data_IF_584414645262
#
_entry.id   IF_584414645262
#
_cell.length_a   1.000
_cell.length_b   1.000
_cell.length_c   1.000
_cell.angle_alpha   90.00
_cell.angle_beta   90.00
_cell.angle_gamma   90.00
#
_symmetry.space_group_name_H-M   'P 1'
#
loop_
_entity.id
_entity.type
_entity.pdbx_description
1 polymer ?
#
# COMPACT_ATOMS: atom_id res chain seq x y z
N UNK A 1 23.92 26.85 -5.67
CA UNK A 1 24.30 25.21 -5.87
C UNK A 1 24.26 24.82 -4.22
N UNK A 2 23.66 25.13 -3.73
CA UNK A 2 23.59 24.34 -2.24
C UNK A 2 23.22 22.84 -2.28
N UNK A 3 24.30 22.14 -2.47
CA UNK A 3 24.23 20.99 -2.29
C UNK A 3 23.20 20.02 -0.49
N UNK A 4 22.04 19.70 -0.99
CA UNK A 4 21.17 19.45 0.28
C UNK A 4 21.78 18.21 0.49
N UNK A 5 22.62 18.42 1.74
CA UNK A 5 23.25 16.94 2.72
C UNK A 5 22.32 15.99 2.93
N UNK A 6 21.56 15.05 2.42
CA UNK A 6 21.41 13.88 2.77
C UNK A 6 22.68 13.08 2.59
N UNK A 7 23.05 12.94 4.09
CA UNK A 7 24.32 12.30 3.98
C UNK A 7 23.62 10.51 4.49
N UNK A 8 24.19 9.92 3.63
CA UNK A 8 24.50 8.46 4.00
C UNK A 8 24.01 7.97 5.27
N UNK A 9 22.30 7.12 5.33
CA UNK A 9 22.61 6.29 6.60
C UNK A 9 22.00 6.72 7.77
N UNK A 10 21.28 7.60 7.89
CA UNK A 10 20.40 8.20 9.28
C UNK A 10 19.72 7.45 8.96
N UNK A 11 19.59 6.31 10.45
CA UNK A 11 18.24 5.40 10.81
C UNK A 11 17.25 6.09 11.22
N UNK A 12 16.56 6.92 10.27
CA UNK A 12 15.27 7.62 10.83
C UNK A 12 14.02 6.88 11.76
N UNK A 13 13.87 7.30 12.48
CA UNK A 13 12.85 6.66 13.44
C UNK A 13 11.66 6.39 13.02
N UNK A 14 10.49 5.52 12.87
CA UNK A 14 9.63 4.97 12.18
C UNK A 14 8.59 6.16 12.58
N UNK A 15 7.63 6.80 11.63
CA UNK A 15 6.50 7.59 11.65
C UNK A 15 5.37 7.00 11.50
N UNK A 16 4.52 7.54 12.37
CA UNK A 16 3.47 7.27 12.48
C UNK A 16 2.50 8.76 11.77
N UNK A 17 1.56 7.77 10.75
CA UNK A 17 1.08 9.07 10.20
C UNK A 17 -0.26 8.52 9.56
N UNK A 18 -1.50 9.18 8.54
CA UNK A 18 -2.45 8.78 8.07
C UNK A 18 -2.48 9.28 6.72
N UNK A 19 -3.23 7.77 5.85
CA UNK A 19 -3.51 8.23 4.50
C UNK A 19 -4.61 9.16 4.07
N UNK A 20 -5.14 9.77 3.36
CA UNK A 20 -5.69 10.66 2.77
C UNK A 20 -6.68 10.31 2.23
N UNK A 21 -6.57 8.68 1.63
CA UNK A 21 -7.64 8.35 1.47
C UNK A 21 -8.70 8.29 1.99
N UNK A 22 -8.67 8.11 3.64
CA UNK A 22 -10.21 8.84 4.28
C UNK A 22 -10.66 10.13 4.48
N UNK A 23 -9.66 11.18 3.85
CA UNK A 23 -9.82 12.55 3.96
C UNK A 23 -10.36 13.37 2.68
N UNK A 24 -11.64 13.50 2.34
CA UNK A 24 -12.36 13.73 1.65
C UNK A 24 -12.64 15.67 1.19
N UNK A 25 -11.88 16.45 2.47
CA UNK A 25 -12.50 17.85 1.99
C UNK A 25 -10.94 18.39 3.13
N UNK A 26 -10.36 19.61 2.70
CA UNK A 26 -9.90 20.49 3.60
C UNK A 26 -10.31 20.57 4.73
N UNK A 27 -11.40 20.41 5.21
CA UNK A 27 -11.94 20.70 7.02
C UNK A 27 -11.61 19.48 7.03
N UNK A 28 -11.49 18.28 6.79
CA UNK A 28 -11.54 16.95 7.12
C UNK A 28 -9.86 16.91 7.39
N UNK A 29 -8.79 17.56 6.98
CA UNK A 29 -7.44 17.46 7.11
C UNK A 29 -7.20 18.63 7.89
N UNK A 30 -7.82 19.62 7.85
CA UNK A 30 -7.59 20.86 9.37
C UNK A 30 -8.01 20.34 10.41
N UNK A 31 -9.68 19.82 10.82
CA UNK A 31 -9.78 18.76 12.22
C UNK A 31 -8.31 17.75 12.53
N UNK A 32 -8.36 16.92 11.73
CA UNK A 32 -7.15 15.92 12.26
C UNK A 32 -5.36 16.49 12.60
N UNK A 33 -5.21 17.71 11.52
CA UNK A 33 -4.52 18.29 12.53
C UNK A 33 -4.49 19.22 13.47
N UNK A 34 -5.38 19.62 13.74
CA UNK A 34 -5.81 20.52 15.15
C UNK A 34 -6.07 18.98 15.81
N UNK A 35 -6.60 17.94 15.69
CA UNK A 35 -6.77 16.91 16.79
C UNK A 35 -4.85 16.04 17.27
N UNK A 36 -4.30 16.19 15.98
CA UNK A 36 -2.90 15.37 16.29
C UNK A 36 -1.90 16.34 16.73
N UNK A 37 -2.58 17.57 16.08
CA UNK A 37 -0.67 18.82 16.73
C UNK A 37 0.35 18.30 15.39
N UNK A 38 1.30 19.40 16.00
CA UNK A 38 2.34 19.28 15.39
C UNK A 38 2.62 18.45 14.85
N UNK A 39 2.82 16.81 15.26
CA UNK A 39 3.25 15.89 14.71
C UNK A 39 2.00 14.71 14.05
N UNK A 40 0.93 15.96 13.23
CA UNK A 40 0.16 14.99 12.18
C UNK A 40 1.22 15.09 10.68
N UNK A 41 1.21 13.23 10.22
CA UNK A 41 1.65 13.34 9.01
C UNK A 41 0.74 12.75 8.33
N UNK A 42 1.31 12.36 6.81
CA UNK A 42 0.02 11.97 6.15
C UNK A 42 0.81 11.16 4.67
N UNK A 43 0.27 9.83 4.62
CA UNK A 43 -0.06 9.65 3.00
C UNK A 43 -0.66 11.06 2.05
N UNK A 44 0.05 10.89 0.46
CA UNK A 44 -0.76 11.17 -0.28
C UNK A 44 -1.46 10.27 -0.42
N UNK A 45 -2.97 10.12 -1.61
CA UNK A 45 -3.96 9.54 -1.46
C UNK A 45 -3.81 9.05 -2.93
N UNK A 46 -3.64 7.75 -3.99
CA UNK A 46 -4.31 7.84 -5.38
C UNK A 46 -5.59 8.03 -5.65
N UNK A 47 -6.61 9.21 -4.35
CA UNK A 47 -7.68 9.30 -4.78
C UNK A 47 -7.46 11.07 -5.16
N UNK A 48 -6.28 11.79 -4.63
CA UNK A 48 -6.39 12.92 -4.58
C UNK A 48 -6.38 13.38 -5.89
N UNK A 49 -7.30 14.13 -6.62
CA UNK A 49 -7.46 15.34 -8.05
C UNK A 49 -6.05 15.83 -8.38
N UNK A 50 -5.72 16.58 -8.80
CA UNK A 50 -4.57 17.12 -8.70
C UNK A 50 -4.95 19.04 -8.59
N UNK A 51 -6.37 19.42 -8.62
CA UNK A 51 -6.90 20.27 -7.61
C UNK A 51 -7.27 20.15 -6.40
N UNK A 52 -7.33 19.57 -5.71
CA UNK A 52 -7.68 19.02 -4.26
C UNK A 52 -6.35 19.32 -3.60
N UNK A 53 -5.33 18.52 -4.49
CA UNK A 53 -3.75 18.32 -4.32
C UNK A 53 -3.54 19.62 -3.80
N UNK A 54 -3.11 20.28 -4.90
CA UNK A 54 -3.01 21.73 -5.00
C UNK A 54 -4.34 22.54 -4.03
N UNK A 55 -4.93 22.54 -4.12
CA UNK A 55 -5.84 22.92 -2.18
C UNK A 55 -5.00 22.76 -1.16
N UNK A 56 -5.16 21.51 -0.96
CA UNK A 56 -5.00 20.68 0.32
C UNK A 56 -2.79 21.41 0.37
N UNK A 57 -2.14 21.19 -0.65
CA UNK A 57 -0.35 21.99 -0.37
C UNK A 57 -0.42 22.84 0.96
N UNK A 58 -1.23 24.08 0.83
CA UNK A 58 -0.83 24.83 2.32
C UNK A 58 -0.71 23.90 3.80
N UNK A 59 -1.36 23.53 3.61
CA UNK A 59 -2.24 21.81 5.24
C UNK A 59 -0.92 21.33 5.26
N UNK A 60 -0.76 20.57 3.94
CA UNK A 60 -0.01 19.24 4.40
C UNK A 60 1.60 19.58 4.04
N UNK A 61 2.25 20.15 3.30
CA UNK A 61 3.79 20.93 3.08
C UNK A 61 4.14 20.45 4.17
N UNK A 62 5.26 19.64 3.94
CA UNK A 62 6.29 19.28 5.70
C UNK A 62 6.02 18.35 6.37
N UNK A 63 4.73 18.06 5.97
CA UNK A 63 4.26 16.83 6.54
C UNK A 63 3.88 15.54 5.86
N UNK A 64 4.08 15.30 5.03
CA UNK A 64 4.06 14.46 3.85
C UNK A 64 5.26 13.45 4.17
N UNK A 65 4.80 11.61 4.47
CA UNK A 65 5.96 11.09 4.47
C UNK A 65 6.30 9.55 3.39
N UNK A 66 4.96 9.64 2.87
CA UNK A 66 4.94 9.45 1.24
C UNK A 66 3.26 9.75 0.55
N UNK A 67 3.68 8.90 -0.72
CA UNK A 67 2.56 8.88 -1.33
C UNK A 67 2.34 7.45 -2.13
N UNK A 68 0.77 7.11 -2.11
CA UNK A 68 0.42 6.02 -2.76
C UNK A 68 0.01 6.28 -4.02
N UNK A 69 0.67 5.71 -5.24
CA UNK A 69 0.41 5.51 -6.62
C UNK A 69 -0.98 5.33 -6.75
N UNK A 70 -1.46 6.32 -8.04
CA UNK A 70 -1.17 7.51 -8.57
C UNK A 70 -1.23 8.52 -8.02
N UNK A 71 -0.65 9.38 -7.71
CA UNK A 71 -0.50 10.94 -6.87
C UNK A 71 -0.13 12.23 -8.03
N UNK A 72 -0.67 12.62 -8.57
CA UNK A 72 -2.13 12.94 -8.72
C UNK A 72 -3.06 11.78 -9.09
N UNK A 73 -4.27 11.29 -8.72
CA UNK A 73 -5.20 10.78 -9.15
C UNK A 73 -5.45 10.42 -10.52
N UNK A 74 -4.87 9.26 -11.38
CA UNK A 74 -5.80 9.32 -12.89
C UNK A 74 -6.66 8.01 -12.80
N UNK A 75 -7.02 8.16 -14.12
CA UNK A 75 -8.48 7.09 -14.48
C UNK A 75 -7.91 5.75 -14.29
N UNK A 76 -7.01 5.74 -14.61
CA UNK A 76 -6.58 4.15 -14.15
C UNK A 76 -4.94 3.69 -13.12
N UNK A 77 -4.76 2.88 -12.90
CA UNK A 77 -3.90 2.18 -11.73
C UNK A 77 -2.94 1.54 -12.67
N UNK A 78 -1.66 1.94 -12.27
CA UNK A 78 -0.49 1.28 -12.82
C UNK A 78 -0.08 0.01 -13.15
N UNK A 79 -0.67 -0.98 -14.60
CA UNK A 79 -0.20 -2.13 -14.89
C UNK A 79 1.15 -2.70 -14.97
N UNK A 80 2.04 -2.46 -14.59
CA UNK A 80 3.25 -2.88 -14.97
C UNK A 80 3.14 -4.05 -15.17
N UNK A 81 2.47 -5.35 -15.16
CA UNK A 81 1.97 -6.67 -15.89
C UNK A 81 1.37 -6.58 -16.83
N UNK A 82 0.79 -5.26 -17.65
CA UNK A 82 0.33 -5.82 -18.68
C UNK A 82 1.69 -6.25 -20.22
N UNK A 83 1.29 -6.86 -21.17
CA UNK A 83 1.80 -6.82 -22.48
C UNK A 83 1.30 -6.13 -23.16
N UNK A 84 0.53 -5.18 -23.19
CA UNK A 84 -0.15 -4.11 -23.73
C UNK A 84 1.24 -2.62 -23.80
N UNK A 85 2.36 -2.76 -24.67
CA UNK A 85 3.10 -1.62 -24.77
C UNK A 85 2.34 -0.06 -24.41
N UNK A 86 1.21 -0.02 -24.80
CA UNK A 86 0.40 1.27 -24.54
C UNK A 86 -0.05 1.41 -23.14
N UNK A 87 -0.39 0.47 -22.43
CA UNK A 87 -0.92 0.50 -20.77
C UNK A 87 0.34 0.88 -20.11
N UNK A 88 1.79 -0.19 -20.54
CA UNK A 88 2.96 0.17 -19.69
C UNK A 88 3.37 1.44 -19.69
N UNK A 89 2.98 2.39 -21.30
CA UNK A 89 3.54 3.12 -21.02
C UNK A 89 2.81 4.41 -20.44
N UNK A 90 1.63 4.31 -20.52
CA UNK A 90 0.81 5.17 -19.82
C UNK A 90 0.93 5.13 -18.00
N UNK A 91 1.34 3.57 -17.71
CA UNK A 91 1.48 3.30 -16.20
C UNK A 91 3.51 3.53 -15.88
N UNK A 92 4.13 3.84 -16.49
CA UNK A 92 5.40 4.36 -16.32
C UNK A 92 5.34 5.85 -16.40
N UNK A 93 4.45 6.58 -17.10
CA UNK A 93 4.08 8.19 -17.09
C UNK A 93 3.38 8.41 -15.86
N UNK A 94 2.46 7.38 -15.59
CA UNK A 94 1.67 8.10 -14.40
C UNK A 94 2.88 7.83 -12.87
N UNK A 95 3.52 6.97 -12.80
CA UNK A 95 4.76 6.71 -12.13
C UNK A 95 5.97 7.91 -11.87
N UNK A 96 6.34 8.51 -12.85
CA UNK A 96 7.22 9.60 -13.01
C UNK A 96 6.65 10.80 -12.59
N UNK A 97 4.83 10.91 -12.75
CA UNK A 97 4.14 12.07 -12.47
C UNK A 97 4.36 12.04 -10.65
N UNK A 98 4.04 10.48 -10.59
CA UNK A 98 3.94 9.98 -8.51
C UNK A 98 5.22 10.12 -7.90
N UNK A 99 6.18 10.73 -9.03
CA UNK A 99 7.77 10.76 -8.69
C UNK A 99 7.47 12.00 -7.94
N UNK A 100 7.82 12.86 -9.13
CA UNK A 100 7.74 14.25 -9.00
C UNK A 100 6.45 14.69 -7.81
N UNK A 101 5.57 14.75 -7.53
CA UNK A 101 4.55 14.66 -6.78
C UNK A 101 5.52 14.43 -5.01
N UNK A 102 5.92 13.18 -5.16
CA UNK A 102 6.72 12.59 -3.92
C UNK A 102 7.38 13.88 -3.64
N UNK A 103 8.87 13.96 -4.58
CA UNK A 103 9.54 14.93 -4.20
C UNK A 103 9.17 16.43 -4.31
N UNK A 104 8.37 17.08 -4.82
CA UNK A 104 7.58 18.21 -4.19
C UNK A 104 6.95 18.55 -3.21
N UNK A 105 6.84 17.14 -2.44
CA UNK A 105 5.91 17.51 -1.39
C UNK A 105 6.98 16.64 0.05
N UNK A 106 8.38 16.55 -0.36
CA UNK A 106 9.74 15.69 0.45
C UNK A 106 8.86 14.40 0.80
N UNK A 107 8.26 13.33 0.34
CA UNK A 107 7.83 11.84 0.75
C UNK A 107 9.36 11.41 0.54
N UNK A 108 9.15 10.50 1.29
CA UNK A 108 10.61 9.28 0.67
C UNK A 108 10.58 8.01 0.81
N UNK A 109 8.97 7.79 0.37
CA UNK A 109 8.41 6.83 -0.07
C UNK A 109 7.36 6.29 -1.20
N UNK A 110 7.22 5.97 -2.17
CA UNK A 110 5.80 5.72 -2.65
C UNK A 110 5.79 4.15 -2.31
N UNK A 111 4.31 4.09 -2.25
CA UNK A 111 3.52 2.81 -2.42
C UNK A 111 2.99 2.66 -3.47
N UNK A 112 3.02 1.47 -4.13
CA UNK A 112 2.75 1.00 -5.74
C UNK A 112 1.77 -0.36 -5.32
N UNK A 113 0.42 -0.19 -5.94
CA UNK A 113 0.12 -1.72 -6.51
C UNK A 113 0.97 -2.65 -7.94
N UNK A 114 1.64 -3.28 -7.91
CA UNK A 114 2.39 -3.67 -8.83
C UNK A 114 1.80 -4.07 -10.20
N UNK A 115 0.56 -4.20 -10.48
CA UNK A 115 -0.50 -4.41 -11.22
C UNK A 115 -1.51 -5.30 -11.32
N UNK A 116 -2.05 -6.34 -12.47
CA UNK A 116 -3.16 -7.03 -12.54
C UNK A 116 -2.95 -7.88 -13.55
N UNK A 117 -3.44 -9.12 -13.20
CA UNK A 117 -3.31 -10.33 -14.27
C UNK A 117 -4.25 -9.99 -15.33
N UNK A 118 -4.48 -9.11 -16.17
CA UNK A 118 -4.93 -8.44 -17.71
C UNK A 118 -3.56 -7.59 -18.09
N UNK A 119 -4.29 -7.68 -20.06
CA UNK A 119 -2.98 -6.23 -20.58
C UNK A 119 -3.87 -5.42 -20.57
N UNK A 120 -5.32 -5.33 -20.51
CA UNK A 120 -5.85 -3.91 -20.28
C UNK A 120 -5.63 -2.77 -19.13
N UNK A 121 -5.68 -1.43 -19.55
CA UNK A 121 -5.90 -0.59 -18.28
C UNK A 121 -6.55 -0.77 -17.18
N UNK A 122 -6.56 -1.25 -16.33
CA UNK A 122 -7.34 -1.40 -15.21
C UNK A 122 -7.74 0.38 -14.43
N UNK A 123 -9.41 -0.05 -14.42
CA UNK A 123 -9.53 1.21 -13.79
C UNK A 123 -9.60 1.66 -12.47
N UNK A 124 -9.30 2.94 -11.50
CA UNK A 124 -8.98 3.34 -10.14
C UNK A 124 -10.07 3.30 -9.80
N UNK A 125 -11.17 3.80 -10.28
CA UNK A 125 -12.67 3.54 -9.25
C UNK A 125 -13.08 1.80 -9.27
N UNK A 126 -13.39 1.50 -8.07
CA UNK A 126 -13.68 -0.16 -7.86
C UNK A 126 -14.94 -0.34 -9.01
N UNK A 127 -15.75 0.28 -9.10
CA UNK A 127 -17.29 -0.05 -9.70
C UNK A 127 -17.03 -0.19 -11.36
N UNK A 128 -15.76 0.20 -11.81
CA UNK A 128 -15.85 0.15 -12.81
C UNK A 128 -14.55 -0.90 -13.25
N UNK A 129 -13.92 -1.75 -12.40
CA UNK A 129 -12.90 -2.42 -12.42
C UNK A 129 -13.93 -4.23 -12.53
N UNK A 130 -14.63 -4.38 -11.21
CA UNK A 130 -15.73 -5.12 -10.97
C UNK A 130 -16.29 -5.60 -12.25
N UNK A 131 -16.34 -4.93 -13.50
CA UNK A 131 -16.60 -6.00 -14.68
C UNK A 131 -15.69 -6.51 -15.31
N UNK A 132 -14.71 -5.94 -15.27
CA UNK A 132 -13.31 -6.64 -15.84
C UNK A 132 -12.98 -7.83 -15.27
N UNK A 133 -13.22 -7.37 -13.86
CA UNK A 133 -12.59 -9.26 -12.57
C UNK A 133 -14.04 -9.69 -12.71
N UNK A 134 -15.54 -9.79 -13.26
CA UNK A 134 -15.69 -10.96 -13.50
C UNK A 134 -15.84 -11.63 -14.93
N UNK A 135 -15.12 -10.99 -15.54
CA UNK A 135 -14.80 -12.29 -16.96
C UNK A 135 -14.42 -13.48 -16.75
N UNK A 136 -14.88 -14.02 -17.58
CA UNK A 136 -14.83 -15.48 -17.79
C UNK A 136 -13.14 -16.21 -17.19
N UNK A 137 -12.23 -15.31 -17.78
CA UNK A 137 -10.73 -15.95 -17.66
C UNK A 137 -10.71 -15.78 -16.04
N UNK A 138 -11.00 -14.71 -15.34
CA UNK A 138 -10.95 -14.63 -14.18
C UNK A 138 -11.64 -15.80 -12.99
N UNK A 139 -12.88 -16.29 -13.49
CA UNK A 139 -13.85 -16.97 -12.93
C UNK A 139 -13.32 -18.83 -12.43
N UNK A 140 -11.99 -19.15 -13.37
CA UNK A 140 -11.44 -20.39 -13.05
C UNK A 140 -10.55 -20.55 -11.97
N UNK A 141 -9.95 -19.28 -11.13
CA UNK A 141 -9.19 -19.39 -10.30
C UNK A 141 -9.77 -18.47 -8.63
N UNK A 142 -11.40 -18.17 -8.88
CA UNK A 142 -12.15 -18.33 -8.10
C UNK A 142 -12.76 -19.50 -6.94
N UNK A 143 -11.89 -19.25 -5.99
CA UNK A 143 -12.20 -19.83 -4.61
C UNK A 143 -13.73 -19.60 -4.02
N UNK A 144 -13.99 -18.47 -3.47
CA UNK A 144 -14.78 -17.57 -2.86
C UNK A 144 -15.78 -16.59 -4.22
N UNK A 145 -17.01 -17.13 -4.09
CA UNK A 145 -17.70 -15.82 -5.40
C UNK A 145 -18.05 -14.70 -4.37
N UNK A 146 -17.90 -14.57 -3.02
CA UNK A 146 -17.91 -13.64 -2.37
C UNK A 146 -16.94 -12.68 -2.35
N UNK A 147 -16.69 -11.50 -2.88
CA UNK A 147 -15.15 -10.71 -3.04
C UNK A 147 -14.19 -11.52 -3.84
N UNK A 148 -14.85 -12.48 -5.01
CA UNK A 148 -13.93 -13.03 -6.39
C UNK A 148 -12.61 -13.45 -5.59
N UNK A 149 -12.39 -14.25 -4.36
CA UNK A 149 -10.97 -14.67 -4.01
C UNK A 149 -10.59 -15.70 -4.14
N UNK A 150 -9.43 -15.64 -4.28
CA UNK A 150 -8.68 -17.09 -4.84
C UNK A 150 -7.75 -17.75 -3.76
N UNK A 151 -7.19 -18.62 -4.20
CA UNK A 151 -6.88 -19.66 -2.79
C UNK A 151 -5.26 -19.52 -3.19
N UNK A 152 -4.21 -20.32 -2.25
CA UNK A 152 -3.01 -19.99 -2.35
C UNK A 152 -2.03 -20.56 -3.67
N UNK A 153 -3.49 -21.56 -4.15
CA UNK A 153 -2.74 -22.20 -6.11
C UNK A 153 -2.67 -20.76 -7.25
N UNK A 154 -3.69 -20.05 -6.83
CA UNK A 154 -3.42 -19.19 -7.79
C UNK A 154 -2.02 -18.19 -8.16
N UNK A 155 -1.00 -18.16 -7.30
CA UNK A 155 0.14 -17.70 -7.85
C UNK A 155 1.24 -18.65 -8.85
N UNK A 156 0.49 -19.84 -8.76
CA UNK A 156 1.24 -21.06 -9.71
C UNK A 156 0.46 -21.99 -10.83
N UNK A 157 -0.48 -20.43 -11.09
CA UNK A 157 -1.30 -20.85 -12.38
C UNK A 157 -0.95 -20.26 -13.58
N UNK A 158 -1.02 -21.11 -14.63
CA UNK A 158 -0.54 -20.17 -15.75
C UNK A 158 -0.97 -19.01 -16.14
N UNK A 159 -2.11 -18.52 -15.74
CA UNK A 159 -2.81 -17.37 -15.91
C UNK A 159 -2.14 -16.16 -15.66
N UNK A 160 -1.80 -16.87 -14.36
CA UNK A 160 -0.79 -15.70 -13.39
C UNK A 160 0.44 -15.26 -13.95
N UNK A 161 1.39 -16.40 -13.83
CA UNK A 161 3.12 -16.73 -13.55
C UNK A 161 3.41 -15.61 -15.08
N UNK A 162 2.56 -15.01 -16.08
CA UNK A 162 3.81 -14.38 -17.33
C UNK A 162 3.03 -13.20 -16.31
N UNK A 163 2.11 -12.57 -15.72
CA UNK A 163 1.67 -11.07 -15.42
C UNK A 163 2.81 -11.01 -13.77
N UNK A 164 2.92 -12.06 -13.45
CA UNK A 164 4.08 -12.07 -12.18
C UNK A 164 5.09 -11.33 -12.48
N UNK A 165 6.04 -12.17 -13.58
CA UNK A 165 7.34 -12.20 -14.16
C UNK A 165 7.02 -10.86 -14.80
N UNK A 166 6.58 -10.65 -15.88
CA UNK A 166 6.60 -8.85 -16.13
C UNK A 166 6.60 -7.37 -15.33
N UNK A 167 5.81 -7.90 -14.01
CA UNK A 167 5.69 -7.20 -13.66
C UNK A 167 7.16 -6.66 -12.45
N UNK A 168 8.06 -7.81 -12.06
CA UNK A 168 8.83 -8.64 -11.42
C UNK A 168 9.96 -7.88 -12.06
N UNK A 169 9.98 -7.78 -13.59
CA UNK A 169 11.05 -6.80 -14.28
C UNK A 169 10.94 -5.77 -14.53
N UNK A 170 9.98 -5.28 -14.56
CA UNK A 170 9.57 -3.54 -14.24
C UNK A 170 9.69 -3.01 -13.35
N UNK A 171 9.34 -3.55 -11.97
CA UNK A 171 9.81 -3.11 -10.46
C UNK A 171 11.35 -3.20 -10.25
N UNK A 172 11.91 -3.61 -11.15
CA UNK A 172 13.59 -3.90 -10.62
C UNK A 172 13.89 -2.34 -11.32
N UNK A 173 13.50 -2.35 -12.86
CA UNK A 173 14.02 -0.65 -12.92
C UNK A 173 13.46 0.37 -12.56
N UNK A 174 11.99 0.15 -12.17
CA UNK A 174 11.46 1.38 -11.33
C UNK A 174 12.20 1.59 -9.89
N UNK A 175 12.45 0.62 -9.15
CA UNK A 175 12.61 0.78 -7.98
C UNK A 175 14.17 1.45 -8.30
N UNK A 176 15.35 1.22 -9.21
CA UNK A 176 16.05 1.56 -9.11
C UNK A 176 15.99 3.64 -10.12
N UNK A 177 15.09 3.64 -10.83
CA UNK A 177 14.81 4.85 -10.96
C UNK A 177 14.74 5.76 -9.64
N UNK A 178 14.02 5.47 -9.20
CA UNK A 178 13.13 6.21 -7.79
C UNK A 178 14.86 5.89 -6.64
N UNK A 179 15.33 4.94 -6.67
CA UNK A 179 16.34 4.99 -5.59
C UNK A 179 17.00 6.34 -5.60
N UNK A 180 17.60 6.44 -7.67
CA UNK A 180 18.69 7.41 -7.75
C UNK A 180 17.82 8.94 -7.45
N UNK A 181 16.57 8.99 -7.43
CA UNK A 181 15.81 10.51 -7.17
C UNK A 181 16.14 10.54 -5.72
N UNK A 182 16.55 9.32 -5.00
CA UNK A 182 16.38 9.55 -3.35
C UNK A 182 15.16 9.27 -2.83
N UNK A 183 13.92 8.19 -3.46
CA UNK A 183 12.64 7.31 -3.12
C UNK A 183 12.32 6.40 -2.87
N UNK A 184 12.48 5.73 -1.89
CA UNK A 184 11.96 4.33 -2.20
C UNK A 184 10.79 4.02 -2.63
N UNK A 185 10.64 2.84 -3.42
CA UNK A 185 9.33 2.22 -4.19
C UNK A 185 8.84 0.73 -3.55
N UNK A 186 8.09 1.18 -3.00
CA UNK A 186 7.36 -0.36 -2.15
C UNK A 186 6.27 -0.57 -2.42
N UNK A 187 6.72 -2.02 -2.91
CA UNK A 187 5.01 -2.76 -3.62
C UNK A 187 4.44 -3.14 -2.45
N UNK A 188 2.75 -2.83 -2.78
CA UNK A 188 2.13 -3.22 -1.61
C UNK A 188 1.87 -4.89 -1.58
N UNK A 189 1.34 -5.78 -0.58
CA UNK A 189 0.65 -6.79 -0.85
C UNK A 189 -0.88 -6.49 -0.91
N UNK A 190 -1.74 -6.74 -2.06
CA UNK A 190 -3.08 -7.03 -2.39
C UNK A 190 -3.87 -7.78 -1.31
N UNK A 191 -5.15 -7.77 -1.57
CA UNK A 191 -5.88 -8.28 -0.61
C UNK A 191 -5.95 -9.85 -1.78
N UNK A 192 -6.61 -11.45 -1.61
CA UNK A 192 -6.40 -12.47 -2.23
C UNK A 192 -7.74 -12.42 -3.37
N UNK A 193 -7.73 -11.05 -4.52
CA UNK A 193 -8.42 -11.08 -5.58
C UNK A 193 -8.17 -11.66 -5.99
N UNK A 194 -8.75 -12.62 -7.45
CA UNK A 194 -8.35 -13.02 -8.48
C UNK A 194 -8.33 -11.82 -9.59
N UNK A 195 -7.28 -11.53 -10.72
CA UNK A 195 -6.83 -10.59 -11.03
C UNK A 195 -5.57 -9.29 -10.07
N UNK A 196 -5.80 -9.76 -9.38
CA UNK A 196 -4.79 -8.99 -8.63
C UNK A 196 -3.25 -9.98 -8.04
N UNK A 197 -2.08 -8.88 -8.29
CA UNK A 197 -0.62 -9.85 -8.04
C UNK A 197 -0.40 -9.84 -6.64
N UNK A 198 0.66 -10.24 -6.32
CA UNK A 198 1.36 -10.54 -4.76
C UNK A 198 0.35 -9.97 -3.76
N UNK A 199 0.02 -11.62 -2.70
CA UNK A 199 -0.99 -11.49 -1.94
C UNK A 199 -0.12 -12.19 -0.78
N UNK A 200 0.48 -13.18 -0.77
CA UNK A 200 1.20 -13.93 0.17
C UNK A 200 2.56 -13.26 0.90
N UNK A 201 3.03 -13.65 2.13
CA UNK A 201 4.17 -13.77 2.93
C UNK A 201 5.40 -14.22 1.48
N UNK A 202 5.53 -15.27 1.05
CA UNK A 202 6.16 -16.06 0.00
C UNK A 202 6.54 -14.88 -1.43
N UNK A 203 5.82 -14.56 -1.78
CA UNK A 203 5.51 -13.79 -2.80
C UNK A 203 6.24 -12.09 -2.43
N UNK A 204 5.41 -11.56 -1.28
CA UNK A 204 6.16 -10.12 -1.00
C UNK A 204 8.52 -11.00 -0.28
N UNK A 205 8.61 -11.98 -0.06
CA UNK A 205 9.99 -12.21 0.01
C UNK A 205 10.69 -12.19 -1.25
N UNK A 206 10.07 -12.91 -2.24
CA UNK A 206 10.25 -12.82 -3.63
C UNK A 206 10.70 -11.72 -4.24
N UNK A 207 9.59 -10.64 -4.31
CA UNK A 207 9.99 -9.22 -4.37
C UNK A 207 10.92 -8.50 -3.39
N UNK A 208 11.44 -8.86 -1.72
CA UNK A 208 12.12 -8.34 -1.28
C UNK A 208 13.91 -8.55 -2.13
N UNK A 209 13.63 -10.18 -1.98
CA UNK A 209 14.96 -10.36 -2.71
C UNK A 209 15.70 -10.10 -4.27
N UNK A 210 14.58 -9.42 -5.18
CA UNK A 210 14.35 -8.98 -6.35
C UNK A 210 16.21 -8.22 -6.47
N UNK A 211 15.66 -7.05 -5.76
CA UNK A 211 16.82 -5.72 -5.54
C UNK A 211 17.03 -5.15 -4.68
N UNK A 212 17.96 -4.73 -4.37
CA UNK A 212 18.60 -3.76 -2.97
C UNK A 212 17.30 -2.94 -2.66
N UNK A 213 17.21 -2.07 -4.29
CA UNK A 213 16.54 -0.89 -3.91
C UNK A 213 15.00 -1.16 -3.93
N UNK A 214 14.64 -2.13 -4.13
CA UNK A 214 12.73 -2.49 -4.08
C UNK A 214 12.41 -2.55 -2.59
N UNK A 215 11.80 -2.27 -1.94
CA UNK A 215 11.44 -2.04 -1.20
C UNK A 215 9.54 -2.61 -0.93
N UNK A 216 9.67 -2.78 0.26
CA UNK A 216 8.15 -3.49 0.36
C UNK A 216 7.05 -2.43 1.29
N UNK A 217 5.56 -2.43 0.92
CA UNK A 217 4.66 -1.91 1.62
C UNK A 217 3.60 -3.00 3.02
N UNK A 218 3.95 -3.52 3.38
CA UNK A 218 3.07 -4.26 4.18
C UNK A 218 1.56 -3.60 4.93
N UNK A 219 0.61 -4.09 3.73
CA UNK A 219 -0.65 -4.21 4.47
C UNK A 219 -1.08 -5.04 5.21
N UNK A 220 -1.62 -4.84 6.79
CA UNK A 220 -1.87 -5.79 7.63
C UNK A 220 -3.25 -6.07 7.34
N UNK A 221 -4.16 -5.41 6.91
CA UNK A 221 -5.18 -5.87 6.74
C UNK A 221 -6.10 -6.75 5.41
N UNK A 222 -4.98 -6.87 4.40
CA UNK A 222 -5.00 -7.00 3.17
C UNK A 222 -3.99 -8.86 3.42
N UNK A 223 -3.08 -8.72 4.35
CA UNK A 223 -2.61 -9.67 4.56
C UNK A 223 -3.66 -11.04 5.39
N UNK A 224 -4.12 -9.96 6.56
CA UNK A 224 -5.32 -10.43 7.21
C UNK A 224 -6.41 -11.31 6.79
N UNK A 225 -6.83 -10.63 5.95
CA UNK A 225 -7.65 -11.43 5.01
C UNK A 225 -7.40 -12.89 4.18
N UNK A 226 -6.12 -12.20 3.50
CA UNK A 226 -5.13 -13.54 2.61
C UNK A 226 -4.99 -14.73 3.77
N UNK A 227 -4.70 -14.49 5.24
CA UNK A 227 -4.69 -16.10 5.83
C UNK A 227 -5.38 -16.46 6.09
N UNK A 228 -6.88 -16.06 6.21
CA UNK A 228 -7.91 -16.59 6.10
C UNK A 228 -8.18 -17.63 4.49
N UNK A 229 -7.76 -16.76 3.32
CA UNK A 229 -8.49 -17.40 2.39
C UNK A 229 -7.24 -18.63 1.77
N UNK A 230 -5.87 -18.40 2.51
CA UNK A 230 -5.00 -19.20 2.09
C UNK A 230 -4.51 -20.50 2.77
N UNK A 231 -5.35 -20.32 4.22
CA UNK A 231 -4.91 -20.84 5.25
C UNK A 231 -3.50 -20.97 5.98
N UNK A 232 -2.76 -20.04 6.68
CA UNK A 232 -1.77 -19.68 7.05
C UNK A 232 -2.02 -18.71 8.41
N UNK A 233 -0.82 -19.03 9.42
CA UNK A 233 -1.13 -18.25 10.46
C UNK A 233 -0.17 -16.85 10.45
N UNK A 234 -1.43 -15.70 10.74
CA UNK A 234 -1.30 -14.39 10.40
C UNK A 234 -0.38 -14.09 10.65
N UNK A 235 0.03 -14.09 12.41
CA UNK A 235 1.06 -12.78 12.89
C UNK A 235 2.22 -13.69 12.46
N UNK A 236 2.69 -15.36 11.84
CA UNK A 236 3.80 -15.59 11.94
C UNK A 236 3.91 -14.92 10.00
N UNK A 237 3.13 -14.69 9.19
CA UNK A 237 3.42 -14.12 8.20
C UNK A 237 3.37 -12.83 8.38
N UNK A 238 3.09 -12.02 9.39
CA UNK A 238 3.54 -10.75 9.39
C UNK A 238 4.96 -10.88 9.52
N UNK A 239 5.52 -11.63 10.86
CA UNK A 239 6.83 -11.79 11.40
C UNK A 239 7.73 -11.84 9.86
N UNK A 240 7.44 -12.87 9.17
CA UNK A 240 8.17 -13.17 7.69
C UNK A 240 7.99 -12.31 6.57
N UNK A 241 7.69 -11.15 6.55
CA UNK A 241 7.45 -10.27 5.86
C UNK A 241 8.28 -8.82 6.30
N UNK A 242 8.24 -8.69 7.87
CA UNK A 242 9.08 -7.78 8.68
C UNK A 242 10.48 -8.33 8.45
N UNK A 243 10.54 -9.68 8.65
CA UNK A 243 12.02 -10.60 9.05
C UNK A 243 12.84 -10.06 7.47
N UNK A 244 12.16 -9.67 6.80
CA UNK A 244 12.87 -9.71 5.47
C UNK A 244 13.96 -8.38 5.21
N UNK A 245 13.46 -7.37 6.37
CA UNK A 245 14.39 -6.17 6.80
C UNK A 245 14.32 -5.15 5.71
N UNK A 246 13.22 -5.51 4.36
CA UNK A 246 12.45 -4.40 3.03
C UNK A 246 11.55 -3.87 3.76
N UNK A 247 10.88 -3.99 4.43
CA UNK A 247 9.20 -3.41 4.75
C UNK A 247 9.75 -1.36 5.22
N UNK A 248 9.27 -1.24 4.19
CA UNK A 248 9.54 1.11 4.49
C UNK A 248 8.43 1.07 5.21
N UNK A 249 7.13 0.96 4.82
CA UNK A 249 5.87 0.98 5.23
C UNK A 249 4.91 0.08 5.68
N UNK A 250 4.17 0.61 6.52
CA UNK A 250 2.94 -0.62 6.92
C UNK A 250 1.78 0.16 6.86
N UNK A 251 0.92 -0.34 6.18
CA UNK A 251 -0.74 0.28 5.93
C UNK A 251 -1.54 -0.63 7.32
N UNK A 252 -1.95 0.65 7.82
CA UNK A 252 -2.84 0.32 9.23
C UNK A 252 -4.41 0.13 9.24
N UNK A 253 -5.19 -0.87 9.20
CA UNK A 253 -6.25 -1.00 8.77
C UNK A 253 -6.96 -2.39 9.78
N UNK A 254 -7.89 -2.59 9.92
CA UNK A 254 -8.77 -4.08 10.36
C UNK A 254 -9.79 -4.10 9.23
N UNK A 255 -10.24 -5.32 9.42
CA UNK A 255 -11.27 -5.74 8.34
C UNK A 255 -12.33 -6.42 9.14
N UNK A 256 -13.92 -6.48 8.71
CA UNK A 256 -14.55 -7.57 9.28
C UNK A 256 -14.65 -8.88 8.98
N UNK A 257 -13.26 -9.45 8.27
CA UNK A 257 -13.24 -10.42 7.66
C UNK A 257 -12.86 -11.79 8.55
N UNK A 258 -13.78 -13.02 8.19
CA UNK A 258 -14.00 -14.30 8.96
C UNK A 258 -13.64 -15.33 7.69
N UNK A 259 -13.43 -16.66 8.63
CA UNK A 259 -13.55 -17.53 7.75
C UNK A 259 -14.78 -17.88 6.39
N UNK A 260 -14.48 -17.79 5.29
CA UNK A 260 -15.33 -17.65 4.53
C UNK A 260 -16.40 -16.62 4.31
N UNK A 261 -16.11 -15.72 5.01
CA UNK A 261 -16.32 -14.27 4.25
C UNK A 261 -15.25 -13.09 4.50
N UNK A 262 -15.07 -12.77 3.36
CA UNK A 262 -13.78 -11.79 3.15
C UNK A 262 -13.96 -10.24 2.35
N UNK A 263 -14.11 -9.35 3.46
CA UNK A 263 -13.93 -8.16 3.55
C UNK A 263 -13.00 -7.33 3.36
N UNK A 264 -12.97 -6.23 3.05
CA UNK A 264 -11.33 -5.41 2.32
C UNK A 264 -12.60 -3.93 3.01
N UNK A 265 -12.47 -3.56 4.24
CA UNK A 265 -13.64 -2.77 4.34
C UNK A 265 -12.70 -1.53 5.19
N UNK A 266 -11.62 -2.00 5.28
CA UNK A 266 -10.71 -0.36 6.00
C UNK A 266 -11.11 -0.20 7.03
N UNK A 267 -11.93 -0.96 8.17
CA UNK A 267 -12.20 -0.65 9.47
C UNK A 267 -11.59 -0.12 10.45
N UNK A 268 -11.91 0.64 11.67
CA UNK A 268 -11.17 1.11 12.89
C UNK A 268 -9.99 -0.34 12.98
N UNK A 269 -8.69 -0.02 13.42
CA UNK A 269 -8.24 -0.84 14.57
C UNK A 269 -9.09 -1.02 15.59
N UNK A 270 -9.99 -0.68 16.05
CA UNK A 270 -10.78 -1.21 17.13
C UNK A 270 -11.35 -2.33 16.51
N UNK A 271 -11.61 -2.78 15.33
CA UNK A 271 -12.46 -3.86 14.84
C UNK A 271 -12.14 -5.17 15.78
N UNK A 272 -13.89 -6.00 16.31
CA UNK A 272 -13.60 -7.12 16.83
C UNK A 272 -13.37 -8.04 16.00
N UNK A 273 -12.34 -9.05 17.22
CA UNK A 273 -11.57 -10.34 16.58
C UNK A 273 -10.52 -10.00 15.37
N UNK A 274 -9.63 -8.68 15.35
CA UNK A 274 -8.59 -8.34 14.84
C UNK A 274 -7.33 -8.00 16.12
N UNK A 275 -6.85 -8.91 15.69
CA UNK A 275 -5.35 -8.99 17.26
C UNK A 275 -4.53 -8.01 17.14
N UNK A 276 -4.92 -6.47 17.35
CA UNK A 276 -4.52 -4.98 17.52
C UNK A 276 -3.22 -5.66 18.23
N UNK A 277 -2.81 -5.84 19.19
CA UNK A 277 -1.82 -5.54 20.42
C UNK A 277 -0.67 -6.79 20.19
N UNK A 278 -1.11 -7.48 18.68
CA UNK A 278 0.21 -8.65 18.83
C UNK A 278 0.46 -8.05 17.41
N UNK A 279 -0.10 -7.56 16.21
CA UNK A 279 0.13 -6.46 15.33
C UNK A 279 0.78 -5.66 15.35
N UNK A 280 0.49 -4.39 16.35
CA UNK A 280 1.30 -3.30 16.65
C UNK A 280 2.48 -3.75 17.13
N UNK A 281 2.83 -4.99 17.95
CA UNK A 281 4.18 -4.79 18.66
C UNK A 281 5.06 -5.35 17.37
N UNK A 282 4.41 -6.60 16.59
CA UNK A 282 5.34 -6.73 15.61
C UNK A 282 5.72 -5.49 14.21
N UNK A 283 4.85 -4.69 14.43
CA UNK A 283 5.13 -4.06 13.20
C UNK A 283 6.17 -2.57 13.90
N UNK A 284 5.41 -2.47 15.05
CA UNK A 284 6.31 -0.99 16.10
C UNK A 284 8.02 -1.60 15.99
N UNK A 285 7.98 -2.64 15.98
CA UNK A 285 9.47 -2.98 16.35
C UNK A 285 10.34 -3.23 15.15
N UNK A 286 9.56 -3.03 13.83
CA UNK A 286 10.06 -2.64 12.21
C UNK A 286 10.64 -1.01 12.78
N UNK A 287 11.29 -1.04 11.35
CA UNK A 287 11.46 0.61 11.20
C UNK A 287 10.41 1.60 10.07
N UNK A 288 9.59 0.41 9.92
CA UNK A 288 8.59 1.01 8.63
C UNK A 288 8.01 2.03 8.94
N UNK A 289 7.61 3.04 8.45
CA UNK A 289 6.31 4.36 8.46
C UNK A 289 5.23 3.59 8.60
N UNK A 290 4.40 3.73 9.66
CA UNK A 290 3.06 3.34 10.37
C UNK A 290 1.85 3.86 10.07
N UNK A 291 1.19 4.15 8.57
CA UNK A 291 0.52 4.44 8.30
C UNK A 291 -0.68 4.39 8.70
N UNK A 292 -1.79 4.95 9.22
CA UNK A 292 -3.31 4.66 9.75
C UNK A 292 -4.11 4.57 8.27
N UNK A 293 -4.88 3.47 7.55
CA UNK A 293 -5.33 3.62 6.36
C UNK A 293 -6.51 3.00 6.49
N UNK A 294 -7.12 3.05 7.74
CA UNK A 294 -8.37 3.37 8.35
C UNK A 294 -9.41 4.20 7.70
N UNK A 295 -10.81 4.20 7.52
CA UNK A 295 -11.97 5.26 6.93
C UNK A 295 -12.58 6.02 8.05
N UNK A 296 -12.67 5.47 9.02
CA UNK A 296 -13.51 5.93 10.52
C UNK A 296 -12.69 6.52 11.42
N UNK A 297 -12.31 7.15 12.74
CA UNK A 297 -11.90 7.27 13.74
C UNK A 297 -10.26 7.91 13.26
N UNK A 298 -10.12 8.02 12.49
CA UNK A 298 -8.40 8.63 11.82
C UNK A 298 -7.78 8.67 12.91
N UNK A 299 -8.24 9.66 13.62
CA UNK A 299 -7.38 10.61 15.02
C UNK A 299 -7.27 9.69 16.28
N UNK A 300 -8.16 9.11 16.47
CA UNK A 300 -7.79 7.49 17.26
C UNK A 300 -7.43 6.36 17.31
N UNK A 301 -7.15 6.13 15.81
CA UNK A 301 -6.52 4.95 15.24
C UNK A 301 -4.85 5.86 15.34
N UNK A 302 -4.79 6.58 14.78
CA UNK A 302 -3.06 7.59 15.17
C UNK A 302 -2.55 7.56 16.13
N UNK A 303 -3.83 7.66 17.41
CA UNK A 303 -3.07 7.62 18.51
C UNK A 303 -2.94 6.33 19.09
N UNK A 304 -3.22 5.26 19.03
CA UNK A 304 -3.67 4.05 19.54
C UNK A 304 -1.67 3.62 18.52
N UNK A 305 -1.60 3.83 17.16
CA UNK A 305 -0.71 3.48 16.81
C UNK A 305 0.78 4.46 17.52
N UNK A 306 0.50 5.67 17.90
CA UNK A 306 1.71 6.54 18.49
C UNK A 306 2.24 5.59 19.52
N UNK A 307 0.63 5.41 20.34
CA UNK A 307 1.29 5.00 21.58
C UNK A 307 2.24 3.64 21.47
N UNK A 308 1.59 2.38 20.70
CA UNK A 308 2.50 1.06 20.49
C UNK A 308 3.93 1.77 19.75
N UNK A 309 3.80 2.48 18.95
CA UNK A 309 5.34 2.85 18.78
C UNK A 309 5.98 3.81 19.98
N UNK A 310 5.75 4.17 20.80
CA UNK A 310 6.39 5.18 21.71
C UNK A 310 6.15 3.18 23.00
N UNK A 311 6.22 2.68 22.80
CA UNK A 311 6.08 1.66 23.87
C UNK A 311 5.04 1.55 24.90
N UNK A 312 4.02 2.50 24.72
CA UNK A 312 3.18 2.66 26.14
C UNK A 312 1.88 1.70 25.72
N UNK A 313 1.24 0.99 26.68
CA UNK A 313 0.02 0.61 26.69
C UNK A 313 -1.31 1.13 25.70
N UNK A 314 -1.91 0.56 25.00
CA UNK A 314 -2.69 0.85 23.85
C UNK A 314 -4.02 0.79 24.30
N UNK A 315 -4.82 -0.01 24.98
CA UNK A 315 -5.98 0.09 25.47
C UNK A 315 -6.14 1.00 27.57
#
# INVERSE_FOLDING_TARGET
MARNGWASGGRGEAVTGVSLVGMKSLEAIEGYIDEIGPNARFELSYQMSAEFLAQAAPLIRGRVVSAHACCPSTEFFPNLASADPSVVAQSLTDMETTLETALGFGAGIVVLHAGYVTDLAMPSSYAARKPILSRPEFLNDVRHADGAICGPEYRASPGYIPYAERAKERLVALARRYARAGVRLAVENLNPRVGYLFHSPEEMLELAALDPDLWLCLDVGHLYITSFAFGFDYLEGLKTIIGSGKVASCHLHANSSEPGRYRDDHSSLKEQGFPLEEVLKIVAASRANLIVEAVEDLAGNTRIVQKAAAGREIL
#
